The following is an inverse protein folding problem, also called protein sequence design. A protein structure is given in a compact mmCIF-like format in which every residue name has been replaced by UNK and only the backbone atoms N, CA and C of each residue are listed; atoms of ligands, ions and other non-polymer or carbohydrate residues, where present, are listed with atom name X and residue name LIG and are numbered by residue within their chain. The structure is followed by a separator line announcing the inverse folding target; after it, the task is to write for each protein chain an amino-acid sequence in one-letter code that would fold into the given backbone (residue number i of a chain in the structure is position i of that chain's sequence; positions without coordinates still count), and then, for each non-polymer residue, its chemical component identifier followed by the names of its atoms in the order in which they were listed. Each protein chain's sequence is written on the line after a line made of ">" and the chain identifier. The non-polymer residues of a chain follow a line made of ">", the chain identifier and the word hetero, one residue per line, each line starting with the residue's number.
data_IF_708009357969
#
_entry.id   IF_708009357969
#
_cell.length_a   1.000
_cell.length_b   1.000
_cell.length_c   1.000
_cell.angle_alpha   90.00
_cell.angle_beta   90.00
_cell.angle_gamma   90.00
#
_symmetry.space_group_name_H-M   'P 1'
#
loop_
_entity.id
_entity.type
_entity.pdbx_description
1 polymer ?
#
# COMPACT_ATOMS: atom_id res chain seq x y z
N UNK A 1 8.82 -5.63 -0.60
CA UNK A 1 7.37 -6.13 -1.66
C UNK A 1 6.87 -5.49 -1.28
N UNK A 2 6.69 -5.10 -0.01
CA UNK A 2 4.94 -4.40 0.42
C UNK A 2 4.79 -2.97 -0.45
N UNK A 3 5.64 -2.00 0.02
CA UNK A 3 6.10 -1.11 -0.48
C UNK A 3 6.07 -0.94 -2.05
N UNK A 4 6.82 -1.55 -2.88
CA UNK A 4 6.51 -1.67 -4.26
C UNK A 4 5.02 -2.62 -4.65
N UNK A 5 4.12 -2.75 -3.94
CA UNK A 5 2.67 -2.94 -4.68
C UNK A 5 2.09 -1.86 -4.02
N UNK A 6 2.24 -0.65 -3.37
CA UNK A 6 1.45 0.47 -3.32
C UNK A 6 2.72 1.67 -4.03
N UNK A 7 2.97 1.33 -5.28
CA UNK A 7 4.06 1.94 -5.92
C UNK A 7 3.24 2.20 -6.91
N UNK A 8 3.88 3.00 -8.32
CA UNK A 8 2.99 3.04 -9.79
C UNK A 8 3.61 1.93 -10.31
N UNK A 9 4.76 1.53 -10.11
CA UNK A 9 5.57 0.25 -10.79
C UNK A 9 5.97 -0.59 -9.63
N UNK A 10 5.60 -1.88 -9.51
CA UNK A 10 6.03 -3.28 -8.99
C UNK A 10 7.51 -3.88 -9.87
N UNK A 11 8.65 -3.90 -9.31
CA UNK A 11 9.87 -4.61 -9.92
C UNK A 11 10.56 -5.24 -8.83
N UNK A 12 10.70 -6.75 -9.18
CA UNK A 12 11.57 -7.46 -8.34
C UNK A 12 13.21 -6.94 -9.13
N UNK A 13 14.41 -6.38 -8.96
CA UNK A 13 15.83 -5.82 -9.61
C UNK A 13 16.42 -5.67 -8.44
N UNK A 14 18.26 -5.81 -8.98
CA UNK A 14 19.10 -5.60 -8.52
C UNK A 14 20.08 -5.61 -9.69
N UNK A 15 21.48 -4.99 -9.31
CA UNK A 15 22.91 -5.34 -10.24
C UNK A 15 23.13 -6.80 -10.58
N UNK A 16 23.09 -6.83 -11.84
CA UNK A 16 24.12 -8.37 -11.95
C UNK A 16 24.85 -8.55 -11.03
N UNK A 17 26.12 -7.90 -10.19
CA UNK A 17 26.91 -8.49 -9.75
C UNK A 17 26.80 -8.73 -8.44
N UNK A 18 25.82 -8.47 -7.49
CA UNK A 18 25.66 -8.48 -6.23
C UNK A 18 24.87 -10.27 -5.46
N UNK A 19 24.88 -11.22 -6.87
CA UNK A 19 24.78 -12.52 -6.00
C UNK A 19 23.29 -12.39 -5.54
N UNK A 20 22.71 -11.56 -5.46
CA UNK A 20 21.09 -11.40 -4.90
C UNK A 20 20.30 -12.00 -5.00
N UNK A 21 19.78 -13.49 -5.08
CA UNK A 21 18.70 -13.69 -5.19
C UNK A 21 17.04 -13.01 -4.89
N UNK A 22 16.66 -12.96 -5.79
CA UNK A 22 15.15 -11.87 -5.36
C UNK A 22 14.05 -12.48 -6.23
N UNK A 23 13.97 -13.72 -6.40
CA UNK A 23 12.46 -14.24 -6.74
C UNK A 23 11.95 -14.63 -5.51
N UNK A 24 10.13 -14.62 -5.45
CA UNK A 24 9.60 -15.08 -4.40
C UNK A 24 10.05 -16.51 -3.83
N UNK A 25 10.35 -17.20 -4.79
CA UNK A 25 10.32 -18.60 -4.51
C UNK A 25 11.87 -19.04 -3.86
N UNK A 26 12.56 -17.77 -3.67
CA UNK A 26 14.04 -18.63 -3.08
C UNK A 26 14.22 -18.32 -1.38
N UNK A 27 13.19 -17.58 -1.09
CA UNK A 27 12.72 -17.44 0.76
C UNK A 27 12.31 -18.85 1.09
N UNK A 28 11.69 -18.70 2.27
CA UNK A 28 11.15 -19.69 2.97
C UNK A 28 9.98 -19.49 3.08
N UNK A 29 9.20 -21.14 2.70
CA UNK A 29 7.89 -21.27 2.68
C UNK A 29 6.97 -19.71 2.80
N UNK A 30 7.52 -19.65 4.28
CA UNK A 30 6.65 -18.39 4.92
C UNK A 30 6.46 -17.51 3.97
N UNK A 31 7.68 -17.09 3.75
CA UNK A 31 7.95 -15.68 3.23
C UNK A 31 7.60 -15.77 1.79
N UNK A 32 7.53 -17.24 0.92
CA UNK A 32 7.17 -16.93 -0.27
C UNK A 32 5.58 -16.75 -0.53
N UNK A 33 5.33 -17.50 0.23
CA UNK A 33 3.58 -17.40 0.62
C UNK A 33 3.18 -15.81 0.45
N UNK A 34 3.90 -15.28 1.61
CA UNK A 34 2.97 -13.23 2.21
C UNK A 34 3.71 -13.08 0.81
N UNK A 35 4.69 -13.35 -0.02
CA UNK A 35 5.16 -12.45 -1.37
C UNK A 35 4.01 -12.77 -2.49
N UNK A 36 3.76 -13.35 -2.48
CA UNK A 36 2.75 -13.99 -3.11
C UNK A 36 1.39 -13.73 -3.62
N UNK A 37 0.81 -13.64 -1.46
CA UNK A 37 -0.17 -12.57 -1.28
C UNK A 37 0.00 -11.34 -1.49
N UNK A 38 1.02 -10.67 -1.78
CA UNK A 38 1.18 -9.16 -2.03
C UNK A 38 1.08 -8.92 -3.31
N UNK A 39 1.55 -9.44 -4.16
CA UNK A 39 1.65 -10.07 -5.38
C UNK A 39 0.06 -10.03 -6.66
N UNK A 40 -0.15 -10.85 -5.53
CA UNK A 40 -2.03 -10.94 -5.64
C UNK A 40 -2.79 -9.63 -5.60
N UNK A 41 -2.41 -9.19 -4.13
CA UNK A 41 -3.15 -7.43 -3.63
C UNK A 41 -2.94 -6.69 -4.74
N UNK A 42 -1.85 -6.62 -5.20
CA UNK A 42 -1.15 -5.45 -5.97
C UNK A 42 -2.27 -6.00 -7.64
N UNK A 43 -2.61 -7.27 -8.13
CA UNK A 43 -3.54 -7.41 -9.18
C UNK A 43 -4.36 -7.12 -8.89
N UNK A 44 -4.84 -7.39 -8.26
CA UNK A 44 -6.34 -7.52 -7.60
C UNK A 44 -6.82 -6.11 -7.55
N UNK A 45 -5.73 -5.06 -7.02
CA UNK A 45 -5.56 -2.93 -7.12
C UNK A 45 -5.73 -2.76 -8.46
N UNK A 46 -5.60 -3.33 -9.79
CA UNK A 46 -4.70 -2.98 -11.20
C UNK A 46 -6.03 -2.09 -11.55
N UNK A 47 -7.60 -2.37 -11.28
CA UNK A 47 -9.04 -0.84 -12.04
C UNK A 47 -8.51 0.18 -11.05
N UNK A 48 -8.61 0.35 -9.88
CA UNK A 48 -7.56 1.57 -8.62
C UNK A 48 -7.01 2.28 -9.40
N UNK A 49 -5.61 1.21 -9.70
CA UNK A 49 -4.36 2.05 -10.42
C UNK A 49 -4.46 2.30 -11.43
N UNK A 50 -5.34 1.46 -12.30
CA UNK A 50 -5.28 2.28 -13.81
C UNK A 50 -5.98 3.44 -13.70
N UNK A 51 -7.52 3.32 -12.69
CA UNK A 51 -8.31 4.64 -12.95
C UNK A 51 -7.44 6.24 -12.28
N UNK A 52 -6.01 5.78 -10.97
CA UNK A 52 -5.53 6.59 -10.33
C UNK A 52 -4.79 6.87 -11.47
N UNK A 53 -3.67 6.55 -12.27
CA UNK A 53 -3.15 6.47 -13.35
C UNK A 53 -3.86 7.20 -14.52
N UNK A 54 -5.12 7.73 -14.76
CA UNK A 54 -5.90 7.94 -15.77
C UNK A 54 -5.72 9.47 -15.44
N UNK A 55 -6.61 9.85 -14.07
CA UNK A 55 -6.13 10.92 -13.23
C UNK A 55 -4.97 11.76 -13.65
N UNK A 56 -3.99 10.99 -13.22
CA UNK A 56 -2.72 11.24 -13.32
C UNK A 56 -2.39 11.88 -14.49
N UNK A 57 -2.86 11.29 -15.26
CA UNK A 57 -2.14 12.04 -17.15
C UNK A 57 -2.95 13.13 -17.35
N UNK A 58 -4.59 13.13 -16.68
CA UNK A 58 -5.21 14.38 -16.92
C UNK A 58 -5.10 15.88 -15.99
N UNK A 59 -4.89 15.20 -14.57
CA UNK A 59 -4.61 16.35 -13.94
C UNK A 59 -3.08 16.95 -13.05
N UNK A 60 -2.06 16.29 -14.09
CA UNK A 60 -0.84 15.97 -13.24
C UNK A 60 -0.11 15.97 -12.11
N UNK A 61 -1.65 15.10 -11.30
CA UNK A 61 -0.89 15.23 -10.02
C UNK A 61 -0.42 13.13 -10.09
N UNK A 62 0.56 13.04 -9.45
CA UNK A 62 1.12 11.78 -9.18
C UNK A 62 0.21 10.46 -8.33
N UNK A 63 0.27 9.58 -8.97
CA UNK A 63 -0.40 8.72 -7.91
C UNK A 63 0.06 8.19 -6.56
N UNK A 64 1.33 8.19 -6.84
CA UNK A 64 1.91 8.28 -4.85
C UNK A 64 2.13 10.06 -5.15
N UNK A 65 1.70 10.57 -3.64
CA UNK A 65 2.20 11.55 -3.40
C UNK A 65 2.02 11.97 -1.75
N UNK A 66 3.70 12.45 -1.24
CA UNK A 66 3.42 12.74 -0.08
C UNK A 66 2.58 13.40 0.61
N UNK A 67 2.65 13.52 2.53
CA UNK A 67 1.36 13.70 2.74
C UNK A 67 0.92 15.00 2.47
N UNK A 68 2.32 16.09 2.55
CA UNK A 68 2.00 17.48 2.17
C UNK A 68 1.23 18.15 0.84
N UNK A 69 0.75 17.23 0.04
CA UNK A 69 -0.06 17.58 -1.26
C UNK A 69 -1.14 17.67 -0.77
N UNK A 70 -0.96 16.88 -0.31
CA UNK A 70 -2.94 16.67 0.06
C UNK A 70 -3.95 17.78 1.54
N UNK A 71 -2.47 17.69 2.52
CA UNK A 71 -2.28 18.71 3.88
C UNK A 71 -1.45 19.38 3.88
N UNK A 72 -1.11 20.45 2.85
CA UNK A 72 0.03 21.34 2.72
C UNK A 72 0.21 22.46 4.27
N UNK A 73 -0.99 22.50 5.25
CA UNK A 73 -0.86 23.01 5.65
C UNK A 73 -1.13 22.46 7.44
N UNK A 74 -0.79 21.42 7.41
CA UNK A 74 -1.05 20.39 8.46
C UNK A 74 0.79 20.21 8.84
N UNK A 75 1.30 20.24 10.31
CA UNK A 75 2.49 20.00 10.24
C UNK A 75 2.70 18.23 10.07
N UNK A 76 2.29 17.38 10.94
CA UNK A 76 2.11 15.95 10.73
C UNK A 76 2.31 15.23 9.20
N UNK A 77 2.34 16.15 8.47
CA UNK A 77 2.15 15.97 7.31
C UNK A 77 3.83 15.96 6.85
N UNK A 78 4.28 16.62 7.30
CA UNK A 78 5.75 17.06 7.02
C UNK A 78 6.69 16.10 8.25
N UNK A 79 5.68 15.56 9.38
CA UNK A 79 6.46 14.77 10.51
C UNK A 79 6.68 13.42 10.09
N UNK A 80 5.33 13.06 9.66
CA UNK A 80 5.43 11.44 9.34
C UNK A 80 5.80 11.74 7.57
N UNK A 81 7.35 11.61 7.29
CA UNK A 81 7.22 11.63 5.97
C UNK A 81 7.47 10.32 5.36
N UNK A 82 7.22 9.48 6.03
CA UNK A 82 7.35 7.71 5.40
C UNK A 82 5.85 7.17 5.04
N UNK A 83 4.75 8.31 5.34
CA UNK A 83 3.52 7.49 4.70
C UNK A 83 3.35 8.72 3.69
N UNK A 84 2.27 8.17 3.09
CA UNK A 84 1.84 8.99 1.71
C UNK A 84 0.57 8.18 1.39
N UNK A 85 0.08 9.19 0.23
CA UNK A 85 -1.40 8.89 -0.29
C UNK A 85 -1.13 8.19 -1.53
N UNK A 86 -1.65 6.89 -1.84
CA UNK A 86 -1.50 6.25 -3.03
C UNK A 86 -2.77 6.10 -3.70
N UNK A 87 -3.29 6.81 -4.70
CA UNK A 87 -4.36 7.59 -5.29
C UNK A 87 -5.39 8.59 -4.22
N UNK A 88 -6.14 8.48 -4.14
CA UNK A 88 -6.93 9.31 -3.47
C UNK A 88 -7.71 9.17 -2.38
N UNK A 89 -7.37 7.81 -1.78
CA UNK A 89 -8.31 7.24 -1.04
C UNK A 89 -7.42 6.39 -0.25
N UNK A 90 -6.44 5.80 -0.57
CA UNK A 90 -5.57 4.89 0.06
C UNK A 90 -4.46 5.80 1.07
N UNK A 91 -4.11 5.38 2.17
CA UNK A 91 -2.74 5.70 2.77
C UNK A 91 -2.04 5.05 3.00
N UNK A 92 -0.87 4.98 3.04
CA UNK A 92 0.24 3.48 3.26
C UNK A 92 1.13 4.39 4.08
N UNK A 93 1.62 3.80 5.05
CA UNK A 93 2.36 4.05 6.28
C UNK A 93 3.73 2.94 6.24
N UNK A 94 4.28 2.93 5.64
CA UNK A 94 5.61 1.59 5.65
C UNK A 94 5.99 1.48 6.74
N UNK A 95 5.99 0.11 7.46
CA UNK A 95 7.00 -0.71 8.25
C UNK A 95 8.09 -0.34 8.05
N UNK A 96 9.35 0.53 8.92
CA UNK A 96 10.64 0.98 8.60
C UNK A 96 12.01 0.64 9.06
N UNK A 97 11.06 -0.14 10.61
CA UNK A 97 12.03 -0.69 11.34
C UNK A 97 11.77 -2.07 11.47
N UNK A 98 13.15 -2.90 12.04
CA UNK A 98 13.25 -4.03 12.32
C UNK A 98 11.80 -4.55 13.21
N UNK A 99 11.24 -6.04 12.82
CA UNK A 99 10.59 -6.77 13.80
C UNK A 99 11.09 -6.91 14.83
N UNK A 100 9.75 -6.72 16.30
CA UNK A 100 10.79 -7.18 17.53
C UNK A 100 9.82 -8.53 17.92
N UNK A 101 9.66 -8.91 18.36
CA UNK A 101 8.33 -10.00 19.38
C UNK A 101 7.56 -10.50 18.60
N UNK A 102 7.29 -11.00 16.86
CA UNK A 102 6.74 -10.76 15.69
C UNK A 102 6.26 -9.53 15.16
N UNK A 103 6.48 -8.80 15.53
CA UNK A 103 5.69 -7.64 15.30
C UNK A 103 6.64 -5.66 14.71
N UNK A 104 6.44 -5.31 14.20
CA UNK A 104 6.87 -3.91 13.77
C UNK A 104 5.77 -2.83 14.23
N UNK A 105 6.71 -2.08 15.28
CA UNK A 105 5.85 -0.65 15.15
C UNK A 105 5.98 0.43 14.80
N UNK A 106 4.57 0.83 14.58
CA UNK A 106 4.49 1.87 13.12
C UNK A 106 3.48 3.18 14.11
N UNK A 107 4.17 4.25 13.82
CA UNK A 107 3.63 5.20 14.45
C UNK A 107 2.90 6.00 13.12
N UNK A 108 1.61 6.54 12.76
CA UNK A 108 0.92 6.66 12.06
C UNK A 108 -0.03 7.91 12.39
N UNK A 109 0.22 9.09 11.24
CA UNK A 109 -0.69 10.20 11.68
C UNK A 109 -2.17 10.05 10.70
N UNK A 110 -3.14 9.79 11.58
CA UNK A 110 -4.19 9.80 10.47
C UNK A 110 -4.64 11.03 10.46
N UNK A 111 -5.18 11.96 9.14
CA UNK A 111 -5.54 13.28 8.93
C UNK A 111 -7.23 13.10 9.20
N UNK A 112 -7.86 14.42 9.60
CA UNK A 112 -9.18 14.35 10.22
C UNK A 112 -10.06 14.01 9.09
N UNK A 113 -11.09 12.63 9.59
CA UNK A 113 -11.83 11.91 9.14
C UNK A 113 -11.91 10.73 9.84
N UNK A 114 -12.85 9.51 8.83
CA UNK A 114 -12.47 8.18 9.25
C UNK A 114 -12.38 6.93 8.40
N UNK A 115 -11.36 6.64 8.73
CA UNK A 115 -10.30 5.67 8.23
C UNK A 115 -10.65 3.96 8.42
N UNK A 116 -10.37 3.64 7.52
CA UNK A 116 -10.73 1.90 7.55
C UNK A 116 -9.18 1.59 7.83
N UNK A 117 -8.74 0.79 8.90
CA UNK A 117 -7.66 -0.16 8.44
C UNK A 117 -7.70 -1.55 7.81
N UNK A 118 -6.66 -1.56 7.18
CA UNK A 118 -6.59 -2.76 5.90
C UNK A 118 -6.69 -4.29 6.88
N UNK A 119 -5.39 -4.15 7.90
CA UNK A 119 -5.01 -4.92 8.62
C UNK A 119 -6.18 -5.65 9.58
N UNK A 120 -6.40 -4.76 9.90
CA UNK A 120 -7.29 -5.15 11.01
C UNK A 120 -9.02 -5.16 11.29
N UNK A 121 -9.52 -4.51 9.98
CA UNK A 121 -11.12 -4.00 8.88
C UNK A 121 -11.34 -3.39 10.31
N UNK A 122 -10.86 -2.75 10.95
CA UNK A 122 -11.36 -1.54 11.99
C UNK A 122 -11.64 0.19 11.27
N UNK A 123 -12.90 0.22 11.73
CA UNK A 123 -12.45 2.57 11.67
C UNK A 123 -12.04 3.08 13.01
N UNK A 124 -10.92 3.39 12.30
CA UNK A 124 -10.48 4.65 13.14
C UNK A 124 -10.69 5.87 12.79
N UNK A 125 -10.97 6.62 14.08
CA UNK A 125 -10.78 7.81 13.93
C UNK A 125 -9.63 8.51 13.70
N UNK A 126 -9.46 9.92 12.82
CA UNK A 126 -8.59 10.61 12.41
C UNK A 126 -8.03 11.98 12.98
N UNK A 127 -7.05 12.40 13.18
CA UNK A 127 -6.89 13.73 13.36
C UNK A 127 -6.13 13.49 14.79
N UNK A 128 -5.06 12.27 14.86
CA UNK A 128 -4.38 11.64 15.49
C UNK A 128 -3.17 11.11 15.12
N UNK A 129 -2.46 10.83 16.13
CA UNK A 129 -1.43 10.14 15.89
C UNK A 129 -1.50 8.66 16.28
N UNK A 130 -1.46 7.72 15.72
CA UNK A 130 -1.58 6.47 16.56
C UNK A 130 -0.29 5.29 16.71
N UNK A 131 -0.14 4.69 17.86
CA UNK A 131 0.92 3.82 17.73
C UNK A 131 0.46 2.16 17.28
N UNK A 132 0.61 1.59 16.06
CA UNK A 132 -0.15 0.10 15.65
C UNK A 132 1.22 -0.68 15.24
N UNK A 133 0.84 -2.10 15.40
CA UNK A 133 1.90 -2.86 15.50
C UNK A 133 1.07 -3.94 14.38
N UNK A 134 2.17 -4.30 13.99
CA UNK A 134 2.01 -5.05 12.37
C UNK A 134 2.91 -6.17 12.10
N UNK A 135 1.73 -7.45 11.53
CA UNK A 135 2.98 -8.62 11.62
C UNK A 135 3.42 -8.62 10.30
N UNK A 136 4.37 -9.94 9.47
CA UNK A 136 4.94 -9.57 8.83
C UNK A 136 4.08 -9.95 7.12
N UNK A 137 2.74 -10.32 7.82
CA UNK A 137 1.83 -10.58 6.31
C UNK A 137 0.89 -9.13 6.54
N UNK A 138 1.05 -7.98 7.56
CA UNK A 138 -0.01 -7.33 7.39
C UNK A 138 0.78 -5.84 7.01
N UNK A 139 -0.13 -5.24 6.36
CA UNK A 139 0.19 -3.94 5.86
C UNK A 139 -0.74 -2.51 6.57
N UNK A 140 0.40 -1.86 6.63
CA UNK A 140 -0.10 -0.15 7.27
C UNK A 140 -0.98 0.39 6.30
N UNK A 141 -1.89 0.12 5.71
CA UNK A 141 -2.66 0.58 5.03
C UNK A 141 -4.17 0.84 5.33
N UNK A 142 -4.74 2.56 5.24
CA UNK A 142 -5.34 2.80 5.94
C UNK A 142 -6.13 3.57 4.43
N UNK A 143 -7.75 3.34 4.40
CA UNK A 143 -8.60 3.65 3.46
C UNK A 143 -9.50 4.73 3.94
N UNK A 144 -9.54 5.64 3.30
CA UNK A 144 -11.09 7.00 3.49
C UNK A 144 -12.27 6.08 3.95
N UNK A 145 -13.04 6.36 4.72
CA UNK A 145 -14.20 5.84 4.95
C UNK A 145 -15.07 6.38 3.71
N UNK A 146 -16.14 5.67 3.01
CA UNK A 146 -16.57 6.36 2.04
C UNK A 146 -16.11 6.04 0.48
N UNK A 147 -14.67 5.21 0.59
CA UNK A 147 -14.41 5.57 -0.72
C UNK A 147 -15.01 4.24 -1.58
N UNK A 148 -14.66 4.13 -2.74
CA UNK A 148 -14.82 2.84 -3.28
C UNK A 148 -13.71 3.00 -4.53
N UNK A 149 -12.92 1.36 -4.12
CA UNK A 149 -11.67 0.94 -4.54
C UNK A 149 -12.25 0.00 -5.37
N UNK A 150 -12.01 0.77 -6.68
CA UNK A 150 -12.36 -1.05 -7.77
C UNK A 150 -11.49 -1.54 -8.13
N UNK A 151 -11.56 -3.11 -7.89
CA UNK A 151 -10.75 -4.22 -7.57
C UNK A 151 -11.19 -5.34 -8.37
N UNK A 152 -10.24 -6.31 -8.52
CA UNK A 152 -10.26 -7.52 -9.24
C UNK A 152 -10.73 -8.08 -8.21
N UNK A 153 -11.49 -9.87 -8.33
CA UNK A 153 -11.42 -10.26 -7.08
C UNK A 153 -10.25 -11.66 -7.31
N UNK A 154 -10.50 -12.24 -6.18
CA UNK A 154 -9.26 -12.57 -5.12
C UNK A 154 -8.57 -13.58 -6.36
N UNK A 155 -8.79 -14.05 -7.50
CA UNK A 155 -8.65 -14.83 -8.69
C UNK A 155 -7.76 -14.88 -9.59
N UNK A 156 -7.32 -13.35 -9.41
CA UNK A 156 -7.00 -12.44 -10.97
C UNK A 156 -5.46 -13.11 -10.61
N UNK A 157 -4.96 -14.08 -11.59
CA UNK A 157 -3.30 -14.53 -11.93
C UNK A 157 -2.87 -14.14 -13.22
N UNK A 158 -3.17 -13.28 -14.14
CA UNK A 158 -2.95 -12.78 -15.10
C UNK A 158 -3.52 -11.75 -15.68
N UNK A 159 -3.79 -10.52 -16.53
CA UNK A 159 -4.66 -9.65 -16.97
C UNK A 159 -5.14 -9.68 -18.23
N UNK A 160 -4.59 -10.64 -18.65
CA UNK A 160 -5.04 -11.08 -19.93
C UNK A 160 -6.78 -11.55 -20.54
N UNK A 161 -7.01 -11.23 -21.22
CA UNK A 161 -8.57 -11.73 -21.48
C UNK A 161 -9.58 -11.33 -20.19
N UNK A 162 -8.98 -10.83 -19.35
CA UNK A 162 -10.27 -9.82 -18.79
C UNK A 162 -11.06 -8.75 -18.97
N UNK A 163 -12.33 -9.59 -19.04
CA UNK A 163 -13.54 -8.89 -19.47
C UNK A 163 -14.30 -8.75 -18.32
N UNK A 164 -14.09 -8.93 -16.85
CA UNK A 164 -14.69 -9.62 -15.86
C UNK A 164 -14.87 -8.02 -15.03
N UNK A 165 -16.47 -8.76 -14.28
CA UNK A 165 -16.90 -7.50 -13.34
C UNK A 165 -15.69 -7.08 -12.11
N UNK A 166 -15.43 -6.12 -12.35
CA UNK A 166 -14.63 -4.97 -11.52
C UNK A 166 -15.80 -5.23 -10.36
N UNK A 167 -15.39 -5.08 -8.92
CA UNK A 167 -15.84 -5.22 -7.68
C UNK A 167 -15.11 -3.98 -6.75
#
# INVERSE_FOLDING_TARGET
>A
MQFGAFSPILRSHSTKIAGLTKEPWVFSNEVSDILRGIIRQRYNMVPYIYTMAREAYETGLSLCRPMYYDYPETQEAYDYRNQYMFGNDVMVAPATSPMKDGYTEVKVWLPEGQWYEFASGKTLQGGQVLTRYFALDEYPIYIKAGAVLPMYNDKVMNLNGKDETIV
#
